data_IF_438586548613
#
_entry.id   IF_438586548613
#
_cell.length_a   1.000
_cell.length_b   1.000
_cell.length_c   1.000
_cell.angle_alpha   90.00
_cell.angle_beta   90.00
_cell.angle_gamma   90.00
#
_symmetry.space_group_name_H-M   'P 1'
#
loop_
_entity.id
_entity.type
_entity.pdbx_description
1 polymer ?
#
# COMPACT_ATOMS: atom_id res chain seq x y z
N UNK A 1 -21.03 2.49 4.70
CA UNK A 1 -20.11 1.58 5.14
C UNK A 1 -18.59 1.95 3.94
N UNK A 2 -17.80 2.49 4.85
CA UNK A 2 -16.57 2.90 4.19
C UNK A 2 -16.45 2.07 2.96
N UNK A 3 -15.35 2.12 1.94
CA UNK A 3 -15.20 1.21 0.77
C UNK A 3 -14.11 0.60 1.27
N UNK A 4 -13.04 1.42 2.45
CA UNK A 4 -12.01 0.47 2.90
C UNK A 4 -11.74 0.75 4.37
N UNK A 5 -11.59 -0.02 5.04
CA UNK A 5 -11.21 0.54 6.63
C UNK A 5 -10.29 1.04 6.99
N UNK A 6 -10.07 1.41 8.33
CA UNK A 6 -8.99 2.70 8.82
C UNK A 6 -7.94 2.08 8.81
N UNK A 7 -7.66 0.61 9.12
CA UNK A 7 -6.29 -0.15 9.16
C UNK A 7 -5.76 -0.18 7.62
N UNK A 8 -6.53 -0.35 6.10
CA UNK A 8 -6.32 -0.46 5.03
C UNK A 8 -6.17 0.93 4.65
N UNK A 9 -6.61 2.18 5.52
CA UNK A 9 -5.69 3.38 4.80
C UNK A 9 -4.78 3.75 5.46
N UNK A 10 -3.91 3.43 6.84
CA UNK A 10 -2.96 3.41 7.55
C UNK A 10 -2.24 2.55 7.28
N UNK A 11 -2.12 1.59 6.15
CA UNK A 11 -0.84 0.65 5.21
C UNK A 11 -0.82 1.71 4.10
N UNK A 12 -1.71 2.06 3.45
CA UNK A 12 -1.35 3.23 2.12
C UNK A 12 -0.68 4.61 2.71
N UNK A 13 -0.95 5.20 3.82
CA UNK A 13 -0.41 6.03 4.35
C UNK A 13 0.90 5.78 5.19
N UNK A 14 1.29 4.55 5.25
CA UNK A 14 2.86 4.17 5.68
C UNK A 14 3.20 4.04 4.36
N UNK A 15 3.00 3.12 3.87
CA UNK A 15 3.99 2.90 2.11
C UNK A 15 3.87 4.27 1.38
N UNK A 16 3.19 5.42 1.53
CA UNK A 16 2.97 6.53 1.01
C UNK A 16 4.25 7.26 1.23
N UNK A 17 4.14 7.02 3.11
CA UNK A 17 5.57 8.04 3.95
C UNK A 17 6.84 7.51 3.38
N UNK A 18 7.17 5.69 3.22
CA UNK A 18 8.16 5.14 2.78
C UNK A 18 8.52 5.59 1.26
N UNK A 19 7.23 5.79 0.79
CA UNK A 19 7.97 6.27 -1.13
C UNK A 19 8.46 7.50 -0.71
N UNK A 20 7.41 8.50 0.35
CA UNK A 20 8.18 10.17 0.25
C UNK A 20 9.63 10.46 0.69
N UNK A 21 9.79 9.45 0.95
CA UNK A 21 11.51 8.87 1.68
C UNK A 21 12.49 8.59 0.74
N UNK A 22 11.81 8.02 -0.42
CA UNK A 22 12.92 7.05 -1.23
C UNK A 22 13.24 5.81 -0.95
N UNK A 23 12.56 5.29 0.14
CA UNK A 23 12.94 4.08 0.72
C UNK A 23 11.58 2.95 0.62
N UNK A 24 10.75 3.20 -0.36
CA UNK A 24 9.73 2.22 -0.84
C UNK A 24 10.42 0.95 -2.17
N UNK A 25 9.94 -0.10 -1.42
CA UNK A 25 10.74 -1.17 -2.05
C UNK A 25 9.75 -1.63 -2.84
N UNK A 26 10.21 -2.61 -3.78
CA UNK A 26 9.01 -3.71 -4.94
C UNK A 26 9.22 -4.88 -3.86
N UNK A 27 8.58 -5.28 -2.97
CA UNK A 27 8.54 -6.69 -2.24
C UNK A 27 9.89 -7.25 -1.96
N UNK A 28 9.66 -8.19 -2.34
CA UNK A 28 11.50 -8.33 -1.31
C UNK A 28 12.72 -8.48 -2.42
N UNK A 29 12.02 -7.35 -3.29
CA UNK A 29 13.61 -6.49 -4.46
C UNK A 29 14.14 -5.41 -3.90
N UNK A 30 15.57 -5.24 -4.25
CA UNK A 30 15.99 -4.03 -3.85
C UNK A 30 15.35 -2.54 -4.63
N UNK A 31 14.59 -3.13 -6.05
CA UNK A 31 13.59 -2.28 -6.97
C UNK A 31 13.29 -1.54 -6.04
N UNK A 32 13.38 -0.16 -6.21
CA UNK A 32 12.59 1.24 -5.25
C UNK A 32 11.78 1.39 -6.59
N UNK A 33 10.73 1.41 -5.64
CA UNK A 33 9.03 2.18 -6.18
C UNK A 33 9.15 3.16 -7.48
N UNK A 34 8.57 3.40 -7.78
CA UNK A 34 9.15 4.48 -9.14
C UNK A 34 7.88 5.23 -9.35
N UNK A 35 6.46 4.97 -9.37
CA UNK A 35 5.31 6.08 -9.02
C UNK A 35 4.69 5.70 -7.66
N UNK A 36 3.86 7.09 -7.53
CA UNK A 36 2.71 6.96 -6.33
C UNK A 36 1.70 6.18 -6.37
N UNK A 37 1.24 5.47 -8.01
CA UNK A 37 -0.12 4.61 -7.79
C UNK A 37 0.66 3.24 -7.69
N UNK A 38 2.01 2.93 -7.94
CA UNK A 38 2.55 1.96 -7.20
C UNK A 38 2.87 1.77 -5.73
N UNK A 39 3.20 2.56 -5.17
CA UNK A 39 2.98 2.43 -3.64
C UNK A 39 1.95 2.72 -3.07
N UNK A 40 1.08 3.15 -3.71
CA UNK A 40 -1.06 2.97 -3.52
C UNK A 40 -1.50 1.49 -3.67
N UNK A 41 -0.71 0.44 -4.65
CA UNK A 41 -0.94 -0.83 -4.90
C UNK A 41 -0.52 -1.39 -3.90
N UNK A 42 0.62 -1.20 -3.69
CA UNK A 42 1.81 -1.81 -2.62
C UNK A 42 1.05 -1.92 -1.12
N UNK A 43 1.11 -0.87 -0.72
CA UNK A 43 -0.20 -0.27 0.43
C UNK A 43 -1.26 -1.12 0.49
N UNK A 44 -1.84 -1.29 -0.21
CA UNK A 44 -3.57 -1.85 -0.80
C UNK A 44 -3.37 -3.39 -0.70
N UNK A 45 -1.96 -4.10 -0.87
CA UNK A 45 -1.48 -5.43 -1.17
C UNK A 45 -1.61 -5.57 0.47
N UNK A 46 -0.09 -5.21 1.04
CA UNK A 46 -0.30 -5.30 2.79
C UNK A 46 -1.37 -5.34 3.18
N UNK A 47 -2.06 -4.50 3.28
CA UNK A 47 -3.93 -4.04 3.60
C UNK A 47 -4.49 -5.68 3.80
N UNK A 48 -4.75 -6.31 2.83
CA UNK A 48 -5.48 -7.38 2.20
C UNK A 48 -4.97 -8.38 2.27
N UNK A 49 -3.39 -8.99 2.55
CA UNK A 49 -2.72 -9.29 3.37
C UNK A 49 -3.00 -9.55 4.71
N UNK A 50 -3.22 -8.45 5.44
CA UNK A 50 -3.53 -8.26 6.81
C UNK A 50 -4.88 -8.75 6.77
N UNK A 51 -5.77 -9.07 6.27
CA UNK A 51 -7.39 -9.82 6.80
C UNK A 51 -7.82 -7.69 6.87
N UNK A 52 -7.47 -6.76 6.33
CA UNK A 52 -8.29 -5.58 6.29
C UNK A 52 -9.02 -5.13 5.15
N UNK A 53 -10.20 -4.51 5.00
CA UNK A 53 -11.37 -4.59 4.63
C UNK A 53 -11.10 -3.70 3.29
N UNK A 54 -10.62 -4.18 2.06
CA UNK A 54 -10.07 -3.99 0.75
C UNK A 54 -11.60 -4.27 -0.74
N UNK A 55 -12.08 -3.36 -1.36
CA UNK A 55 -12.46 -3.89 -2.05
C UNK A 55 -11.89 -5.32 -3.00
N UNK A 56 -12.33 -6.06 -3.61
CA UNK A 56 -11.71 -6.82 -4.67
C UNK A 56 -11.37 -5.40 -5.95
N UNK A 57 -10.55 -6.19 -6.97
CA UNK A 57 -10.14 -5.71 -7.94
C UNK A 57 -11.30 -6.32 -9.00
N UNK A 58 -12.15 -5.03 -9.64
CA UNK A 58 -12.79 -5.10 -10.72
C UNK A 58 -11.99 -6.05 -11.72
#
# INVERSE_FOLDING_TARGET
MAKYSKGAQKEVAKEMREFKKGEAHIGKSNKKVKSKQQAVAIGLSKARAKGEKVPKKK
#
